data_IF_675150819929
#
_entry.id   IF_675150819929
#
_cell.length_a   1.000
_cell.length_b   1.000
_cell.length_c   1.000
_cell.angle_alpha   90.00
_cell.angle_beta   90.00
_cell.angle_gamma   90.00
#
_symmetry.space_group_name_H-M   'P 1'
#
loop_
_entity.id
_entity.type
_entity.pdbx_description
1 polymer ?
#
# COMPACT_ATOMS: atom_id res chain seq x y z
N UNK A 1 26.52 9.27 -26.29
CA UNK A 1 25.10 8.59 -26.10
C UNK A 1 25.38 7.89 -24.78
N UNK A 2 26.62 7.05 -24.70
CA UNK A 2 25.99 5.92 -23.75
C UNK A 2 25.86 6.19 -22.44
N UNK A 3 26.15 7.80 -22.33
CA UNK A 3 25.93 8.23 -20.91
C UNK A 3 24.87 8.71 -20.67
N UNK A 4 23.72 9.04 -21.79
CA UNK A 4 22.19 9.68 -21.89
C UNK A 4 21.31 8.64 -21.44
N UNK A 5 21.57 7.02 -21.81
CA UNK A 5 20.90 6.08 -22.22
C UNK A 5 20.99 5.47 -20.14
N UNK A 6 22.17 5.42 -19.75
CA UNK A 6 22.53 5.44 -18.51
C UNK A 6 21.13 6.01 -17.77
N UNK A 7 21.14 7.54 -18.21
CA UNK A 7 20.52 8.17 -17.15
C UNK A 7 18.77 8.43 -17.57
N UNK A 8 18.83 7.41 -18.22
CA UNK A 8 17.09 7.27 -19.03
C UNK A 8 16.64 6.01 -18.51
N UNK A 9 17.68 5.01 -18.35
CA UNK A 9 17.32 3.38 -17.66
C UNK A 9 17.18 3.86 -15.83
N UNK A 10 18.05 4.94 -15.20
CA UNK A 10 17.81 5.28 -13.99
C UNK A 10 16.85 5.88 -13.60
N UNK A 11 16.22 6.83 -14.08
CA UNK A 11 15.25 7.62 -14.36
C UNK A 11 13.63 6.40 -14.22
N UNK A 12 13.86 5.52 -14.89
CA UNK A 12 12.81 4.74 -15.34
C UNK A 12 12.84 3.63 -14.42
N UNK A 13 13.68 3.23 -13.56
CA UNK A 13 14.04 2.26 -12.05
C UNK A 13 12.82 2.77 -11.19
N UNK A 14 12.88 4.14 -11.25
CA UNK A 14 11.87 4.76 -9.85
C UNK A 14 10.74 4.79 -10.01
N UNK A 15 10.05 4.15 -11.30
CA UNK A 15 8.94 3.91 -11.53
C UNK A 15 7.94 3.08 -11.28
N UNK A 16 8.72 1.95 -10.84
CA UNK A 16 8.19 0.83 -10.66
C UNK A 16 7.76 0.16 -8.67
N UNK A 17 8.32 0.86 -8.13
CA UNK A 17 7.43 1.21 -6.89
C UNK A 17 6.51 1.44 -6.48
N UNK A 18 5.57 1.33 -7.16
CA UNK A 18 3.81 1.05 -6.86
C UNK A 18 3.15 0.53 -5.80
N UNK A 19 3.72 0.77 -4.55
CA UNK A 19 3.90 -0.01 -3.66
C UNK A 19 2.41 -1.63 -3.54
N UNK A 20 2.39 -2.42 -3.93
CA UNK A 20 1.71 -3.09 -3.59
C UNK A 20 1.71 -3.38 -2.32
N UNK A 21 -0.29 -3.62 -1.41
CA UNK A 21 0.01 -3.75 -0.69
C UNK A 21 0.57 -4.40 0.74
N UNK A 22 1.62 -5.11 -0.20
CA UNK A 22 2.62 -6.62 0.10
C UNK A 22 1.85 -7.39 1.84
N UNK A 23 0.62 -7.38 1.23
CA UNK A 23 -0.25 -8.64 1.64
C UNK A 23 0.33 -10.44 1.75
N UNK A 24 0.55 -10.89 2.61
CA UNK A 24 0.94 -12.26 3.41
C UNK A 24 2.80 -11.99 3.33
N UNK A 25 3.43 -10.66 3.51
CA UNK A 25 4.88 -10.69 3.92
C UNK A 25 4.66 -10.42 5.31
N UNK A 26 6.07 -10.65 5.71
CA UNK A 26 6.45 -10.41 7.48
C UNK A 26 7.21 -9.01 7.73
N UNK A 27 6.79 -8.71 8.71
CA UNK A 27 7.64 -7.43 8.82
C UNK A 27 9.42 -7.41 8.36
N UNK A 28 9.62 -8.31 8.66
CA UNK A 28 11.38 -8.35 7.63
C UNK A 28 11.62 -8.48 6.30
N UNK A 29 10.33 -8.78 5.71
CA UNK A 29 10.49 -8.86 4.04
C UNK A 29 9.92 -7.58 3.46
N UNK A 30 8.77 -6.81 4.35
CA UNK A 30 8.43 -5.75 4.12
C UNK A 30 9.62 -4.85 3.86
N UNK A 31 10.21 -4.55 5.30
CA UNK A 31 11.44 -3.39 5.73
C UNK A 31 12.32 -3.66 4.59
N UNK A 32 12.57 -4.89 4.08
CA UNK A 32 13.76 -5.05 2.73
C UNK A 32 13.55 -4.73 1.61
N UNK A 33 12.28 -4.73 1.28
CA UNK A 33 11.33 -3.80 0.10
C UNK A 33 11.53 -2.35 -0.08
N UNK A 34 11.74 -1.39 1.71
CA UNK A 34 11.40 -0.32 1.51
C UNK A 34 12.54 0.17 2.35
N UNK A 35 13.96 -0.15 2.35
CA UNK A 35 15.16 0.07 3.40
C UNK A 35 15.23 1.34 3.77
N UNK A 36 15.34 2.25 2.56
CA UNK A 36 15.28 4.16 3.27
C UNK A 36 14.05 4.60 3.95
N UNK A 37 13.03 3.66 4.20
CA UNK A 37 11.97 3.95 4.80
C UNK A 37 12.03 3.90 6.34
N UNK A 38 11.06 5.06 7.05
CA UNK A 38 11.71 5.26 8.65
C UNK A 38 10.07 4.21 9.09
N UNK A 39 10.38 3.39 9.92
CA UNK A 39 9.48 2.48 10.69
C UNK A 39 9.04 2.70 12.11
N UNK A 40 7.68 3.09 11.98
CA UNK A 40 7.50 2.55 13.57
C UNK A 40 6.51 1.71 14.11
N UNK A 41 7.11 0.97 14.89
CA UNK A 41 6.08 -0.38 15.43
C UNK A 41 5.36 0.01 16.73
N UNK A 42 4.17 -0.68 16.56
CA UNK A 42 2.96 -0.26 17.30
C UNK A 42 2.11 -1.83 17.84
N UNK A 43 1.31 -1.19 18.48
CA UNK A 43 0.01 -2.46 18.33
C UNK A 43 -1.36 -1.92 18.79
N UNK A 44 -2.70 -2.31 18.35
CA UNK A 44 -4.02 -1.97 18.97
C UNK A 44 -4.27 -2.26 20.37
N UNK A 45 -5.22 -1.66 20.64
CA UNK A 45 -6.23 -2.02 21.83
C UNK A 45 -6.52 -3.41 22.41
N UNK A 46 -6.33 -4.13 20.99
CA UNK A 46 -6.53 -5.93 21.20
C UNK A 46 -5.64 -6.37 21.16
N UNK A 47 -4.15 -5.56 21.07
CA UNK A 47 -2.83 -6.36 21.47
C UNK A 47 -2.14 -7.06 19.70
N UNK A 48 -3.23 -6.50 18.43
CA UNK A 48 -2.94 -6.51 16.94
C UNK A 48 -1.87 -6.17 16.97
N UNK A 49 -0.10 -6.47 16.90
CA UNK A 49 0.78 -5.77 16.25
C UNK A 49 0.72 -5.07 14.97
N UNK A 50 1.31 -3.70 14.93
CA UNK A 50 1.70 -3.47 13.08
C UNK A 50 2.90 -2.59 13.42
N UNK A 51 2.99 -2.34 12.12
CA UNK A 51 4.28 -1.17 11.67
C UNK A 51 3.45 -0.29 10.74
N UNK A 52 3.99 0.96 10.82
CA UNK A 52 3.63 1.97 9.86
C UNK A 52 4.57 2.84 9.68
N UNK A 53 4.68 3.61 7.93
CA UNK A 53 6.12 4.09 7.24
C UNK A 53 5.01 4.93 6.65
N UNK A 54 5.70 6.34 6.05
CA UNK A 54 5.10 7.27 4.98
C UNK A 54 5.82 6.55 4.11
N UNK A 55 4.75 6.50 2.17
CA UNK A 55 4.61 6.56 1.26
C UNK A 55 4.35 7.58 0.61
N UNK A 56 4.68 7.64 -0.92
CA UNK A 56 4.56 9.11 -1.88
C UNK A 56 2.92 9.14 -1.54
N UNK A 57 1.63 8.56 -1.37
CA UNK A 57 0.56 9.16 -1.65
C UNK A 57 0.13 9.42 0.11
N UNK A 58 1.00 8.45 0.75
CA UNK A 58 0.08 8.07 2.49
C UNK A 58 1.04 7.73 3.10
N UNK A 59 -0.07 7.12 4.47
CA UNK A 59 0.95 6.53 5.76
C UNK A 59 0.19 4.98 5.44
N UNK A 60 0.85 4.13 5.24
CA UNK A 60 0.52 2.34 5.04
C UNK A 60 0.43 2.44 6.78
N UNK A 61 -0.34 1.45 7.45
CA UNK A 61 0.01 0.57 8.48
C UNK A 61 -0.44 -0.81 8.18
N UNK A 62 0.53 -1.41 8.48
CA UNK A 62 0.73 -2.96 7.93
C UNK A 62 0.47 -3.78 9.42
N UNK A 63 -0.83 -4.17 9.28
CA UNK A 63 -1.64 -5.17 10.90
C UNK A 63 -1.00 -6.73 10.20
N UNK A 64 -0.56 -7.57 11.68
CA UNK A 64 0.12 -8.47 11.70
C UNK A 64 -0.58 -9.76 11.98
N UNK A 65 -1.27 -10.84 11.50
CA UNK A 65 -2.05 -12.01 12.26
C UNK A 65 -0.99 -12.75 13.29
N UNK A 66 -1.22 -12.87 14.34
CA UNK A 66 -0.82 -13.08 15.69
C UNK A 66 -0.32 -14.58 15.58
N UNK A 67 -1.00 -15.63 14.70
CA UNK A 67 -0.45 -16.81 14.40
C UNK A 67 0.86 -17.38 13.21
N UNK A 68 0.22 -16.52 12.22
CA UNK A 68 1.28 -16.47 10.78
C UNK A 68 2.32 -15.52 10.99
N UNK A 69 2.35 -14.38 12.09
CA UNK A 69 3.00 -13.16 11.53
C UNK A 69 3.41 -12.80 10.14
N UNK A 70 2.14 -12.65 9.27
CA UNK A 70 2.67 -12.00 8.30
C UNK A 70 1.11 -11.08 7.92
N UNK A 71 1.70 -10.52 7.31
CA UNK A 71 0.35 -8.78 6.68
C UNK A 71 -0.63 -9.46 5.98
N UNK A 72 -1.40 -9.40 7.37
CA UNK A 72 -3.52 -9.92 6.62
C UNK A 72 -3.99 -9.03 6.45
N UNK A 73 -3.76 -7.64 6.82
CA UNK A 73 -4.77 -6.24 6.45
C UNK A 73 -3.80 -5.41 6.54
N UNK A 74 -4.11 -4.41 5.41
CA UNK A 74 -3.08 -3.36 5.31
C UNK A 74 -4.31 -2.21 5.16
N UNK A 75 -3.97 -1.04 6.03
CA UNK A 75 -4.29 0.69 5.37
C UNK A 75 -3.22 1.31 4.64
N UNK A 76 -3.86 2.44 4.26
CA UNK A 76 -3.14 3.87 3.33
C UNK A 76 -4.42 5.00 4.26
N UNK A 77 -3.42 5.46 4.76
CA UNK A 77 -4.39 6.97 5.13
C UNK A 77 -3.44 8.28 4.62
N UNK A 78 -4.38 8.63 2.72
CA UNK A 78 -3.73 9.79 2.77
C UNK A 78 -3.17 10.56 2.80
N UNK A 79 -2.29 11.63 2.87
CA UNK A 79 -1.80 12.91 3.23
C UNK A 79 -2.79 14.05 3.22
N UNK A 80 -3.44 14.02 1.99
CA UNK A 80 -4.71 14.67 1.96
C UNK A 80 -5.12 14.79 1.13
N UNK A 81 -6.39 15.19 0.15
CA UNK A 81 -7.22 15.07 -0.66
C UNK A 81 -6.67 15.34 -1.96
N UNK A 82 -5.41 15.84 -2.79
CA UNK A 82 -4.16 16.09 -3.78
C UNK A 82 -3.73 14.37 -3.75
N UNK A 83 -3.21 14.01 -2.60
CA UNK A 83 -2.93 12.33 -2.41
C UNK A 83 -3.82 11.27 -2.90
N UNK A 84 -5.35 11.78 -2.23
CA UNK A 84 -6.22 10.38 -2.06
C UNK A 84 -6.53 10.52 -4.14
N UNK A 85 -6.72 11.47 -4.42
CA UNK A 85 -7.18 11.51 -5.36
C UNK A 85 -6.51 10.97 -6.96
N UNK A 86 -4.77 11.35 -6.78
CA UNK A 86 -3.57 10.90 -7.05
C UNK A 86 -3.76 9.73 -6.92
N UNK A 87 -4.04 9.01 -6.07
CA UNK A 87 -4.10 7.42 -5.56
C UNK A 87 -5.20 7.09 -6.45
N UNK A 88 -6.29 7.54 -6.28
CA UNK A 88 -7.43 7.09 -7.33
C UNK A 88 -7.62 6.88 -8.60
N UNK A 89 -6.60 8.40 -9.47
CA UNK A 89 -6.69 8.00 -10.20
C UNK A 89 -5.39 7.07 -10.84
N UNK A 90 -4.18 7.01 -9.97
CA UNK A 90 -3.22 5.55 -10.47
C UNK A 90 -4.46 4.30 -10.24
N UNK A 91 -5.07 3.98 -9.38
CA UNK A 91 -5.93 2.70 -9.38
C UNK A 91 -6.67 2.76 -10.67
N UNK A 92 -7.65 4.08 -11.19
CA UNK A 92 -8.39 3.56 -12.44
C UNK A 92 -7.32 3.38 -13.79
N UNK A 93 -6.03 3.94 -13.61
CA UNK A 93 -5.17 3.63 -14.43
C UNK A 93 -4.79 1.91 -14.29
N UNK A 94 -4.56 1.59 -13.41
CA UNK A 94 -3.95 0.06 -13.49
C UNK A 94 -5.05 -1.22 -13.19
N UNK A 95 -5.67 -1.09 -12.32
CA UNK A 95 -6.45 -2.12 -11.81
C UNK A 95 -8.16 -2.21 -12.57
N UNK A 96 -8.58 -3.46 -11.95
CA UNK A 96 -10.37 -3.25 -12.67
C UNK A 96 -11.24 -2.35 -11.22
N UNK A 97 -11.57 -1.91 -12.15
CA UNK A 97 -12.58 -0.96 -11.06
C UNK A 97 -14.19 -1.75 -11.24
N UNK A 98 -14.51 -1.94 -9.76
CA UNK A 98 -15.31 -2.80 -9.16
C UNK A 98 -16.78 -1.73 -8.81
N UNK A 99 -16.71 -0.58 -8.23
CA UNK A 99 -17.46 0.17 -7.80
C UNK A 99 -16.55 1.91 -7.59
N UNK A 100 -17.62 2.84 -7.38
CA UNK A 100 -17.10 3.87 -7.40
C UNK A 100 -16.10 4.32 -6.35
N UNK A 101 -16.17 3.16 -5.37
CA UNK A 101 -14.82 3.24 -4.43
C UNK A 101 -14.12 1.59 -4.14
N UNK A 102 -14.18 0.88 -5.27
CA UNK A 102 -13.57 -0.45 -4.86
C UNK A 102 -12.86 -0.69 -6.85
N UNK A 103 -11.57 -0.91 -5.87
CA UNK A 103 -10.58 -1.92 -7.61
C UNK A 103 -10.65 -3.28 -6.72
N UNK A 104 -10.09 -4.05 -7.86
CA UNK A 104 -9.35 -5.20 -8.01
C UNK A 104 -7.80 -5.24 -8.65
N UNK A 105 -6.81 -5.46 -7.75
CA UNK A 105 -5.91 -5.55 -8.70
C UNK A 105 -5.17 -7.35 -8.48
N UNK A 106 -4.52 -7.44 -10.17
CA UNK A 106 -4.58 -9.00 -10.21
C UNK A 106 -2.86 -8.69 -10.09
N UNK A 107 -2.34 -9.69 -9.27
CA UNK A 107 -1.01 -9.76 -9.24
C UNK A 107 -0.16 -10.96 -9.05
N UNK A 108 1.06 -10.74 -9.31
CA UNK A 108 1.52 -12.09 -9.92
C UNK A 108 1.03 -13.15 -9.26
N UNK A 109 1.40 -14.06 -10.17
CA UNK A 109 1.06 -15.48 -9.18
C UNK A 109 -0.41 -15.73 -9.14
N UNK A 110 -1.26 -15.05 -9.53
CA UNK A 110 -2.92 -15.24 -9.67
C UNK A 110 -3.40 -14.66 -8.43
N UNK A 111 -2.52 -14.17 -7.25
CA UNK A 111 -3.46 -13.39 -6.33
C UNK A 111 -4.10 -12.12 -6.68
N UNK A 112 -5.31 -12.13 -5.73
CA UNK A 112 -6.25 -10.59 -6.13
C UNK A 112 -6.17 -10.01 -4.92
N UNK A 113 -5.85 -8.88 -5.11
CA UNK A 113 -6.06 -7.97 -4.24
C UNK A 113 -7.23 -6.93 -4.44
N UNK A 114 -8.37 -7.14 -2.95
CA UNK A 114 -9.13 -6.15 -3.09
C UNK A 114 -8.58 -4.49 -2.51
N UNK A 115 -9.19 -3.50 -2.89
CA UNK A 115 -8.99 -1.87 -2.86
C UNK A 115 -10.02 -1.25 -2.09
N UNK A 116 -10.39 -1.18 -1.36
CA UNK A 116 -11.63 0.07 -1.11
C UNK A 116 -11.06 1.40 -0.44
N UNK A 117 -11.69 2.07 -0.58
CA UNK A 117 -11.79 3.70 -0.34
C UNK A 117 -12.91 3.58 0.51
N UNK A 118 -12.80 4.13 1.92
CA UNK A 118 -13.82 3.99 3.05
C UNK A 118 -13.55 5.64 3.35
N UNK A 119 -14.52 5.54 4.02
CA UNK A 119 -14.91 7.05 5.17
C UNK A 119 -14.92 6.96 6.67
N UNK A 120 -14.12 7.25 7.52
CA UNK A 120 -14.41 7.31 8.51
C UNK A 120 -15.14 8.41 9.51
N UNK A 121 -16.53 8.11 9.62
CA UNK A 121 -17.11 9.59 10.23
C UNK A 121 -16.87 10.58 11.49
N UNK A 122 -16.10 9.27 12.45
CA UNK A 122 -15.53 9.76 13.47
C UNK A 122 -14.25 10.34 13.52
N UNK A 123 -13.53 9.61 12.91
CA UNK A 123 -11.96 10.88 12.82
C UNK A 123 -12.33 12.00 10.84
N UNK A 124 -13.35 11.70 10.75
CA UNK A 124 -13.77 12.28 9.55
C UNK A 124 -12.66 12.14 8.35
N UNK A 125 -11.93 11.19 7.85
CA UNK A 125 -10.59 10.86 7.34
C UNK A 125 -11.34 10.17 6.28
N UNK A 126 -10.69 9.92 4.94
CA UNK A 126 -10.83 8.88 4.06
C UNK A 126 -9.43 7.54 4.09
N UNK A 127 -9.64 6.75 3.95
CA UNK A 127 -8.66 5.41 4.10
C UNK A 127 -9.03 4.12 3.02
N UNK A 128 -7.66 3.59 2.69
CA UNK A 128 -7.80 3.29 1.48
C UNK A 128 -7.42 1.57 2.56
N UNK A 129 -8.57 0.79 2.23
CA UNK A 129 -8.04 -0.42 3.07
C UNK A 129 -8.32 -2.20 1.78
N UNK A 130 -7.10 -2.64 1.97
CA UNK A 130 -5.91 -3.70 1.46
C UNK A 130 -6.37 -4.99 1.83
N UNK A 131 -7.34 -6.21 1.04
CA UNK A 131 -7.31 -7.31 1.79
C UNK A 131 -7.18 -8.30 0.50
N UNK A 132 -6.93 -9.48 0.83
CA UNK A 132 -6.91 -10.60 0.05
C UNK A 132 -8.22 -11.44 -0.10
N UNK A 133 -9.22 -11.21 0.83
CA UNK A 133 -10.34 -11.39 0.79
C UNK A 133 -11.52 -10.45 0.41
N UNK A 134 -12.50 -10.33 -0.16
CA UNK A 134 -13.12 -9.52 -0.13
C UNK A 134 -14.62 -9.21 0.52
#
# INVERSE_FOLDING_TARGET
MKTIILSVLLTLAYIISFGQAHLGLSESEIKSLHPDNVWTRNSTNKGIKYIVSDFFYGTFAYYFDSESSLSDWVIQIPFNNIKLNGQVEEYNKKYVITSDTTWTAYLDGGTRLYISLLYDEDNKNSYFSYSDTK
#
